data_IF_254074588107
#
_entry.id   IF_254074588107
#
_cell.length_a   1.000
_cell.length_b   1.000
_cell.length_c   1.000
_cell.angle_alpha   90.00
_cell.angle_beta   90.00
_cell.angle_gamma   90.00
#
_symmetry.space_group_name_H-M   'P 1'
#
loop_
_entity.id
_entity.type
_entity.pdbx_description
1 polymer ?
#
# COMPACT_ATOMS: atom_id res chain seq x y z
N UNK A 1 2.71 -7.37 15.62
CA UNK A 1 2.16 -6.32 15.05
C UNK A 1 2.56 -7.31 13.18
N UNK A 2 1.36 -7.67 13.34
CA UNK A 2 1.63 -8.65 11.62
C UNK A 2 2.06 -7.50 10.61
N UNK A 3 2.99 -7.80 9.83
CA UNK A 3 3.24 -7.15 8.82
C UNK A 3 2.91 -7.76 7.58
N UNK A 4 1.98 -7.27 6.32
CA UNK A 4 1.72 -8.11 5.38
C UNK A 4 2.47 -7.68 4.26
N UNK A 5 2.62 -7.96 3.69
CA UNK A 5 3.79 -8.10 2.15
C UNK A 5 2.04 -8.15 1.09
N UNK A 6 2.07 -6.84 -0.14
CA UNK A 6 1.31 -6.78 -0.99
C UNK A 6 1.66 -6.48 -2.36
N UNK A 7 0.96 -6.48 -3.29
CA UNK A 7 1.16 -6.60 -5.09
C UNK A 7 0.66 -5.13 -5.41
N UNK A 8 0.52 -4.42 -5.71
CA UNK A 8 0.20 -3.54 -6.55
C UNK A 8 -0.55 -4.15 -7.71
N UNK A 9 -1.55 -3.84 -7.49
CA UNK A 9 -2.61 -4.30 -8.85
C UNK A 9 -2.51 -3.27 -10.57
N UNK A 10 -2.15 -1.88 -10.14
CA UNK A 10 -2.35 -1.16 -10.89
C UNK A 10 -1.17 0.24 -10.59
N UNK A 11 -0.77 0.95 -11.43
CA UNK A 11 -0.33 2.24 -10.89
C UNK A 11 -0.82 3.16 -10.29
N UNK A 12 -0.25 3.83 -9.02
CA UNK A 12 -1.02 4.56 -8.00
C UNK A 12 -0.30 6.04 -8.44
N UNK A 13 -0.53 7.01 -8.29
CA UNK A 13 0.09 8.65 -8.28
C UNK A 13 -0.84 9.42 -7.00
N UNK A 14 -0.17 9.24 -5.63
CA UNK A 14 -0.79 9.92 -4.42
C UNK A 14 -0.68 11.30 -5.19
N UNK A 15 -1.82 11.67 -4.41
CA UNK A 15 -2.33 12.99 -4.61
C UNK A 15 -1.58 14.08 -3.60
N UNK A 16 -1.54 13.53 -2.08
CA UNK A 16 -1.14 14.40 -0.90
C UNK A 16 0.16 13.62 -0.16
N UNK A 17 0.99 14.74 0.19
CA UNK A 17 2.45 14.24 0.63
C UNK A 17 2.28 12.58 1.64
N UNK A 18 0.66 12.86 2.42
CA UNK A 18 0.36 11.08 3.16
C UNK A 18 0.22 10.42 2.20
N UNK A 19 0.10 10.16 1.19
CA UNK A 19 -0.06 8.98 -0.36
C UNK A 19 1.29 8.32 -0.74
N UNK A 20 1.26 7.14 -0.90
CA UNK A 20 2.78 6.83 -1.69
C UNK A 20 2.18 6.22 -2.76
N UNK A 21 2.85 6.85 -3.64
CA UNK A 21 3.09 6.51 -5.38
C UNK A 21 3.62 4.97 -5.34
N UNK A 22 3.31 4.63 -6.48
CA UNK A 22 4.19 3.16 -6.90
C UNK A 22 3.45 2.77 -8.10
N UNK A 23 4.25 1.56 -8.87
CA UNK A 23 3.75 1.04 -10.09
C UNK A 23 2.94 -0.32 -10.23
N UNK A 24 2.16 -0.72 -11.03
CA UNK A 24 2.11 -2.26 -10.75
C UNK A 24 2.95 -3.25 -10.99
N UNK A 25 2.50 -4.25 -10.13
CA UNK A 25 3.58 -4.98 -9.90
C UNK A 25 4.49 -4.92 -8.33
N UNK A 26 4.84 -3.44 -8.44
CA UNK A 26 5.78 -3.23 -7.07
C UNK A 26 4.70 -4.00 -6.05
N UNK A 27 6.06 -4.68 -5.11
CA UNK A 27 6.08 -4.99 -3.40
C UNK A 27 5.70 -3.97 -2.41
N UNK A 28 4.67 -4.09 -1.67
CA UNK A 28 4.62 -2.93 -0.38
C UNK A 28 4.23 -3.52 0.54
N UNK A 29 4.78 -2.71 1.86
CA UNK A 29 4.36 -4.06 2.88
C UNK A 29 3.39 -3.01 3.59
N UNK A 30 2.47 -3.53 3.88
CA UNK A 30 1.09 -3.22 5.10
C UNK A 30 1.47 -3.11 6.26
N UNK A 31 0.80 -2.31 7.06
CA UNK A 31 1.19 -2.22 8.44
C UNK A 31 -0.71 -2.58 9.67
N UNK A 32 -1.32 -1.81 8.68
CA UNK A 32 -2.87 -1.80 9.38
C UNK A 32 -3.70 -1.18 8.25
N UNK A 33 -5.16 -1.75 8.13
CA UNK A 33 -6.10 -1.36 8.08
C UNK A 33 -6.38 -0.16 8.49
N UNK A 34 -6.48 1.42 7.71
CA UNK A 34 -6.79 2.70 8.95
C UNK A 34 -8.51 3.48 8.39
N UNK A 35 -8.88 2.61 7.22
CA UNK A 35 -10.37 2.98 7.06
C UNK A 35 -10.42 1.61 5.74
N UNK A 36 -12.10 1.12 5.21
CA UNK A 36 -12.58 0.41 4.08
C UNK A 36 -11.70 0.94 3.12
N UNK A 37 -10.83 2.16 2.36
CA UNK A 37 -10.68 2.23 1.37
C UNK A 37 -8.98 2.53 1.48
N UNK A 38 -8.57 2.43 2.44
CA UNK A 38 -6.94 2.69 3.11
C UNK A 38 -6.45 2.22 3.66
N UNK A 39 -5.09 1.63 3.68
CA UNK A 39 -4.03 0.84 4.73
C UNK A 39 -2.95 1.70 4.96
N UNK A 40 -2.49 1.79 5.90
CA UNK A 40 -0.76 2.76 5.91
C UNK A 40 0.09 1.06 6.29
N UNK A 41 1.40 1.82 5.61
CA UNK A 41 2.29 0.64 4.99
C UNK A 41 3.61 1.68 4.50
N UNK A 42 4.36 1.18 3.88
CA UNK A 42 5.79 1.35 3.69
C UNK A 42 6.14 1.14 2.18
N UNK A 43 6.59 1.95 1.17
CA UNK A 43 7.36 1.53 0.01
C UNK A 43 8.03 2.44 -0.41
N UNK A 44 9.55 1.88 -1.17
CA UNK A 44 10.82 2.55 -0.96
C UNK A 44 11.55 3.21 0.13
N UNK A 45 11.02 2.79 1.26
CA UNK A 45 11.62 3.38 2.65
C UNK A 45 10.79 4.83 3.16
N UNK A 46 9.71 4.76 2.63
CA UNK A 46 8.29 5.84 2.73
C UNK A 46 7.17 5.02 3.48
N UNK A 47 6.88 5.74 4.65
CA UNK A 47 5.55 5.34 5.04
C UNK A 47 4.64 6.67 4.56
N UNK A 48 3.23 6.12 4.48
CA UNK A 48 1.80 6.45 4.45
C UNK A 48 1.08 5.30 3.69
N UNK A 49 -0.15 5.98 3.18
CA UNK A 49 -1.18 5.51 2.78
C UNK A 49 -1.25 5.04 1.29
N UNK A 50 -2.19 3.26 1.01
CA UNK A 50 -1.98 3.01 -0.02
C UNK A 50 -3.32 2.37 0.05
N UNK A 51 -4.01 2.96 -0.88
CA UNK A 51 -5.55 2.57 -1.41
C UNK A 51 -5.73 0.82 -1.72
N UNK A 52 -6.83 0.41 -0.88
CA UNK A 52 -7.29 -0.96 -0.79
C UNK A 52 -7.54 -1.75 -2.28
N UNK A 53 -7.98 -1.21 -3.28
CA UNK A 53 -8.65 -1.64 -3.86
C UNK A 53 -7.08 -1.38 -5.11
N UNK A 54 -6.18 -1.11 -4.88
CA UNK A 54 -5.09 -0.89 -5.72
C UNK A 54 -4.23 -2.25 -5.34
N UNK A 55 -4.29 -2.66 -4.41
CA UNK A 55 -3.37 -3.81 -4.02
C UNK A 55 -4.01 -5.36 -3.51
N UNK A 56 -2.84 -6.06 -3.84
CA UNK A 56 -3.88 -7.66 -2.96
C UNK A 56 -2.69 -7.76 -2.10
N UNK A 57 -3.47 -8.05 -0.36
CA UNK A 57 -2.34 -8.60 0.22
C UNK A 57 -1.66 -10.08 0.18
N UNK A 58 -1.31 -10.46 -0.25
CA UNK A 58 -0.52 -11.70 -0.45
C UNK A 58 -0.61 -12.38 1.32
N UNK A 59 -1.90 -13.24 1.12
CA UNK A 59 -2.25 -14.11 2.48
C UNK A 59 -1.17 -15.26 1.83
N UNK A 60 -0.08 -15.97 3.05
CA UNK A 60 0.32 -16.85 3.12
C UNK A 60 -0.51 -18.01 3.53
#
# INVERSE_FOLDING_TARGET
NDLFEATALYDFEGRTERELSFKKGNTLVIFKQVSSDWWEGCFNGKEGLIPDKYVTLKTG
#
